data_IF_347604652556
#
_entry.id   IF_347604652556
#
_cell.length_a   1.000
_cell.length_b   1.000
_cell.length_c   1.000
_cell.angle_alpha   90.00
_cell.angle_beta   90.00
_cell.angle_gamma   90.00
#
_symmetry.space_group_name_H-M   'P 1'
#
loop_
_entity.id
_entity.type
_entity.pdbx_description
1 polymer ?
#
# COMPACT_ATOMS: atom_id res chain seq x y z
N UNK A 1 -9.98 41.55 45.75
CA UNK A 1 -10.60 40.19 45.30
C UNK A 1 -9.76 39.75 44.58
N UNK A 2 -8.38 38.82 45.21
CA UNK A 2 -8.15 37.88 46.02
C UNK A 2 -8.91 36.98 45.76
N UNK A 3 -7.98 35.65 45.40
CA UNK A 3 -7.01 35.40 45.39
C UNK A 3 -7.30 33.36 45.06
N UNK A 4 -6.55 32.90 43.81
CA UNK A 4 -6.23 31.65 43.87
C UNK A 4 -6.59 29.92 43.80
N UNK A 5 -6.37 29.64 42.76
CA UNK A 5 -5.36 28.36 42.35
C UNK A 5 -6.33 27.11 42.91
N UNK A 6 -6.80 26.42 41.91
CA UNK A 6 -6.98 24.72 42.39
C UNK A 6 -6.28 23.64 41.47
N UNK A 7 -5.21 23.60 41.22
CA UNK A 7 -4.37 21.98 40.72
C UNK A 7 -5.18 20.75 41.66
N UNK A 8 -5.65 19.52 41.42
CA UNK A 8 -5.70 18.68 42.19
C UNK A 8 -5.40 17.47 41.17
N UNK A 9 -4.32 17.03 40.70
CA UNK A 9 -3.76 15.54 41.15
C UNK A 9 -4.15 14.57 41.76
N UNK A 10 -4.83 13.91 40.33
CA UNK A 10 -4.52 11.91 41.11
C UNK A 10 -3.53 11.45 40.64
N UNK A 11 -2.99 10.59 41.84
CA UNK A 11 -1.86 9.75 41.74
C UNK A 11 -2.27 8.89 42.79
N UNK A 12 -1.82 7.42 41.85
CA UNK A 12 -1.87 6.34 43.12
C UNK A 12 -1.11 4.97 42.13
N UNK A 13 0.02 5.13 41.94
CA UNK A 13 0.96 4.28 43.24
C UNK A 13 0.81 2.87 43.13
N UNK A 14 1.80 2.22 42.84
CA UNK A 14 2.39 0.58 43.67
C UNK A 14 2.70 -0.18 42.24
N UNK A 15 4.03 -0.23 42.16
CA UNK A 15 5.11 -1.15 42.85
C UNK A 15 5.00 -2.70 42.41
N UNK A 16 5.90 -3.24 41.69
CA UNK A 16 7.31 -3.27 41.69
C UNK A 16 8.00 -4.70 41.18
N UNK A 17 9.17 -4.95 40.49
CA UNK A 17 10.05 -5.94 41.36
C UNK A 17 11.20 -5.93 40.63
N UNK A 18 12.42 -5.69 41.04
CA UNK A 18 13.83 -5.67 40.77
C UNK A 18 14.26 -6.76 39.98
N UNK A 19 15.58 -6.93 39.83
CA UNK A 19 16.72 -7.85 39.25
C UNK A 19 17.15 -7.68 37.95
N UNK A 20 18.45 -7.65 37.39
CA UNK A 20 19.71 -8.02 38.11
C UNK A 20 20.86 -7.47 36.91
N UNK A 21 22.03 -6.96 37.24
CA UNK A 21 23.25 -6.27 36.76
C UNK A 21 24.06 -7.94 35.71
N UNK A 22 24.52 -7.66 34.51
CA UNK A 22 25.37 -8.32 34.12
C UNK A 22 26.22 -7.50 32.63
N UNK A 23 27.06 -6.96 32.91
CA UNK A 23 28.65 -6.78 32.89
C UNK A 23 29.08 -7.56 31.53
N UNK A 24 29.97 -6.81 30.69
CA UNK A 24 31.05 -6.62 29.83
C UNK A 24 30.77 -7.71 28.54
N UNK A 25 31.27 -7.23 27.42
CA UNK A 25 32.53 -7.80 26.64
C UNK A 25 32.43 -7.18 25.13
N UNK A 26 33.93 -6.69 25.09
CA UNK A 26 34.89 -5.85 24.15
C UNK A 26 35.00 -6.92 22.80
N UNK A 27 35.14 -5.65 21.57
CA UNK A 27 35.69 -6.33 20.79
C UNK A 27 35.29 -7.29 19.66
N UNK A 28 35.25 -7.03 18.50
CA UNK A 28 36.21 -7.67 17.57
C UNK A 28 35.86 -6.90 16.21
N UNK A 29 36.84 -6.40 15.62
CA UNK A 29 37.13 -5.99 13.95
C UNK A 29 37.51 -7.27 13.18
N UNK A 30 36.36 -7.14 11.93
CA UNK A 30 36.90 -7.49 11.10
C UNK A 30 36.16 -7.20 9.58
N UNK A 31 37.18 -6.39 8.97
CA UNK A 31 37.74 -6.44 7.99
C UNK A 31 37.36 -7.28 6.66
N UNK A 32 36.65 -7.05 5.76
CA UNK A 32 37.23 -7.84 4.42
C UNK A 32 38.43 -7.22 3.53
N UNK A 33 38.64 -7.50 2.98
CA UNK A 33 40.05 -7.38 1.87
C UNK A 33 39.55 -7.20 0.67
N UNK A 34 39.88 -6.59 -0.20
CA UNK A 34 39.68 -7.07 -1.72
C UNK A 34 40.40 -7.93 -2.20
N UNK A 35 39.86 -8.52 -3.17
CA UNK A 35 40.94 -9.57 -4.26
C UNK A 35 39.95 -9.31 -5.34
N UNK A 36 41.07 -8.26 -6.69
CA UNK A 36 40.46 -8.71 -7.87
C UNK A 36 41.33 -10.18 -8.81
N UNK A 37 40.40 -10.59 -9.39
CA UNK A 37 41.24 -10.76 -11.22
C UNK A 37 41.38 -12.14 -11.11
N UNK A 38 41.60 -12.50 -12.62
CA UNK A 38 41.87 -13.26 -13.56
C UNK A 38 41.68 -15.06 -12.97
N UNK A 39 41.52 -15.72 -14.17
CA UNK A 39 41.85 -16.23 -15.27
C UNK A 39 41.92 -17.34 -15.72
N UNK A 40 41.33 -17.52 -17.10
CA UNK A 40 41.57 -18.74 -18.26
C UNK A 40 41.53 -19.96 -17.71
N UNK A 41 41.18 -21.17 -18.56
CA UNK A 41 41.23 -21.02 -19.85
C UNK A 41 40.48 -22.87 -20.42
N UNK A 42 39.41 -22.80 -21.41
CA UNK A 42 39.39 -23.97 -22.47
C UNK A 42 39.37 -25.51 -21.81
N UNK A 43 38.49 -26.25 -22.51
CA UNK A 43 38.17 -26.33 -24.09
C UNK A 43 36.68 -27.21 -24.01
N UNK A 44 36.37 -27.18 -25.28
CA UNK A 44 35.45 -27.98 -26.62
C UNK A 44 34.66 -29.18 -25.95
N UNK A 45 33.27 -29.36 -26.33
CA UNK A 45 33.12 -30.22 -27.58
C UNK A 45 31.57 -29.38 -28.29
N UNK A 46 31.39 -30.16 -29.68
CA UNK A 46 30.94 -29.67 -31.03
C UNK A 46 29.79 -30.07 -31.02
N UNK A 47 28.81 -29.12 -31.56
CA UNK A 47 27.58 -29.78 -32.18
C UNK A 47 27.52 -28.35 -32.78
N UNK A 48 26.61 -28.65 -34.13
CA UNK A 48 26.59 -28.21 -35.48
C UNK A 48 25.27 -27.13 -35.34
N UNK A 49 25.25 -25.86 -36.20
CA UNK A 49 24.16 -24.68 -36.90
C UNK A 49 23.17 -25.70 -37.38
N UNK A 50 22.10 -25.68 -37.03
CA UNK A 50 20.81 -25.97 -37.45
C UNK A 50 19.98 -24.90 -37.42
N UNK A 51 19.82 -23.89 -38.84
CA UNK A 51 19.28 -23.25 -38.69
C UNK A 51 17.98 -23.23 -38.78
N UNK A 52 16.81 -22.14 -37.63
CA UNK A 52 15.51 -21.80 -37.71
C UNK A 52 15.81 -20.54 -37.23
N UNK A 53 15.20 -19.73 -38.10
CA UNK A 53 14.09 -18.42 -37.86
C UNK A 53 13.29 -18.52 -37.47
N UNK A 54 13.27 -18.92 -36.22
CA UNK A 54 11.69 -18.67 -35.12
C UNK A 54 11.47 -17.08 -35.21
N UNK A 55 10.52 -16.61 -36.41
CA UNK A 55 9.53 -15.57 -36.51
C UNK A 55 9.34 -15.23 -35.03
N UNK A 56 9.40 -14.01 -34.58
CA UNK A 56 9.11 -13.67 -32.86
C UNK A 56 7.89 -13.65 -33.06
N UNK A 57 6.87 -14.49 -32.98
CA UNK A 57 5.22 -13.70 -33.45
C UNK A 57 5.14 -13.08 -31.78
N UNK A 58 4.95 -11.82 -32.05
CA UNK A 58 4.46 -11.03 -30.78
C UNK A 58 3.08 -11.55 -30.69
N UNK A 59 3.37 -11.80 -29.34
CA UNK A 59 1.87 -12.08 -28.94
C UNK A 59 0.59 -10.95 -29.43
N UNK A 60 -0.43 -11.39 -29.60
CA UNK A 60 -1.31 -10.36 -29.73
C UNK A 60 -1.86 -9.31 -28.73
N UNK A 61 -1.48 -8.25 -29.38
CA UNK A 61 -1.88 -6.98 -28.10
C UNK A 61 -3.35 -6.61 -27.31
N UNK A 62 -3.50 -7.46 -26.26
CA UNK A 62 -4.50 -7.62 -25.37
C UNK A 62 -5.36 -6.44 -25.87
N UNK A 63 -6.58 -6.04 -26.80
CA UNK A 63 -7.38 -4.95 -26.74
C UNK A 63 -7.86 -4.62 -24.99
N UNK A 64 -7.81 -3.80 -24.95
CA UNK A 64 -8.23 -2.71 -23.37
C UNK A 64 -10.00 -3.74 -23.21
N UNK A 65 -10.09 -4.50 -22.57
CA UNK A 65 -11.87 -4.69 -22.69
C UNK A 65 -13.01 -3.49 -22.65
N UNK A 66 -13.87 -3.81 -23.41
CA UNK A 66 -14.60 -2.33 -23.66
C UNK A 66 -14.90 -1.79 -22.76
N UNK A 67 -15.37 -2.55 -21.56
CA UNK A 67 -15.87 -2.27 -20.62
C UNK A 67 -15.17 -1.57 -19.28
N UNK A 68 -13.56 -1.75 -19.62
CA UNK A 68 -12.79 -1.33 -18.55
C UNK A 68 -12.68 0.29 -18.90
N UNK A 69 -13.08 0.98 -18.14
CA UNK A 69 -13.33 2.67 -18.11
C UNK A 69 -12.43 3.88 -16.79
N UNK A 70 -12.05 4.24 -17.70
CA UNK A 70 -10.85 5.11 -16.50
C UNK A 70 -10.75 6.76 -17.08
N UNK A 71 -11.00 8.11 -16.16
CA UNK A 71 -10.80 8.89 -16.84
C UNK A 71 -9.99 10.16 -15.57
N UNK A 72 -9.10 11.07 -15.91
CA UNK A 72 -8.94 12.17 -14.92
C UNK A 72 -9.52 13.07 -15.06
N UNK A 73 -9.64 13.24 -13.22
CA UNK A 73 -9.66 14.80 -13.05
C UNK A 73 -11.32 14.26 -12.74
N UNK A 74 -12.09 13.68 -12.88
CA UNK A 74 -13.45 13.01 -12.44
C UNK A 74 -13.91 11.49 -12.16
N UNK A 75 -14.41 11.24 -11.88
CA UNK A 75 -15.30 9.73 -11.24
C UNK A 75 -15.62 9.06 -12.44
N UNK A 76 -15.28 8.06 -13.32
CA UNK A 76 -15.85 7.55 -14.35
C UNK A 76 -17.48 7.00 -14.09
N UNK A 77 -17.65 7.11 -15.04
CA UNK A 77 -19.41 6.68 -15.26
C UNK A 77 -19.92 5.00 -14.34
N UNK A 78 -20.59 4.78 -13.70
CA UNK A 78 -21.08 4.02 -13.24
C UNK A 78 -19.72 3.25 -11.73
N UNK A 79 -19.09 4.13 -11.61
CA UNK A 79 -17.47 3.81 -10.08
C UNK A 79 -18.39 3.41 -9.11
N UNK A 80 -18.30 2.69 -8.70
CA UNK A 80 -18.84 1.79 -7.23
C UNK A 80 -18.30 3.11 -5.90
N UNK A 81 -18.99 3.99 -6.10
CA UNK A 81 -18.66 4.98 -4.78
C UNK A 81 -19.20 4.34 -3.14
N UNK A 82 -20.27 3.63 -3.35
CA UNK A 82 -20.74 2.71 -2.04
C UNK A 82 -19.07 1.76 -1.61
N UNK A 83 -18.53 1.13 -2.37
CA UNK A 83 -17.36 0.64 -2.29
C UNK A 83 -16.11 1.43 -1.67
N UNK A 84 -15.99 2.42 -2.63
CA UNK A 84 -14.66 3.62 -2.91
C UNK A 84 -15.61 5.03 -2.55
N UNK A 85 -15.65 5.42 -1.20
CA UNK A 85 -15.92 6.59 -1.20
C UNK A 85 -15.51 7.50 -1.59
N UNK A 86 -15.69 8.47 -1.35
CA UNK A 86 -14.69 9.83 -2.04
C UNK A 86 -14.25 11.02 -0.59
N UNK A 87 -13.34 10.95 -0.24
CA UNK A 87 -13.52 11.45 0.83
C UNK A 87 -13.99 13.26 0.68
N UNK A 88 -14.59 13.37 1.60
CA UNK A 88 -15.13 15.11 1.74
C UNK A 88 -13.74 16.18 1.24
N UNK A 89 -14.47 17.00 0.54
CA UNK A 89 -13.65 17.99 -0.18
C UNK A 89 -12.10 17.39 -1.08
N UNK A 90 -12.44 16.03 -1.35
CA UNK A 90 -11.26 15.05 -1.76
C UNK A 90 -11.26 16.19 -3.20
N UNK A 91 -10.19 16.60 -4.33
CA UNK A 91 -10.48 16.52 -5.97
C UNK A 91 -10.03 14.92 -6.54
N UNK A 92 -10.60 14.37 -7.14
CA UNK A 92 -10.51 13.35 -8.00
C UNK A 92 -9.21 13.87 -9.04
N UNK A 93 -8.35 13.24 -8.94
CA UNK A 93 -7.54 12.94 -9.98
C UNK A 93 -7.46 11.92 -11.24
N UNK A 94 -7.96 10.69 -10.11
CA UNK A 94 -8.23 9.81 -11.72
C UNK A 94 -9.38 8.79 -11.20
N UNK A 95 -9.94 7.97 -11.93
CA UNK A 95 -10.74 6.56 -10.97
C UNK A 95 -10.60 6.22 -12.31
N UNK A 96 -10.51 4.65 -11.87
CA UNK A 96 -10.99 3.94 -12.97
C UNK A 96 -11.80 2.42 -12.54
N UNK A 97 -12.82 1.59 -13.42
CA UNK A 97 -13.47 0.85 -12.67
C UNK A 97 -13.40 -0.49 -14.17
N UNK A 98 -13.40 -1.87 -13.44
CA UNK A 98 -13.40 -2.83 -14.41
C UNK A 98 -14.16 -3.81 -14.33
N UNK A 99 -15.09 -4.20 -14.64
CA UNK A 99 -16.20 -4.75 -14.05
C UNK A 99 -15.99 -6.34 -15.10
N UNK A 100 -15.47 -6.64 -15.89
CA UNK A 100 -15.01 -7.51 -16.20
C UNK A 100 -14.01 -8.42 -15.92
N UNK A 101 -13.30 -8.05 -15.45
CA UNK A 101 -12.69 -9.21 -14.48
C UNK A 101 -13.06 -9.74 -13.16
N UNK A 102 -12.57 -10.81 -12.97
CA UNK A 102 -12.71 -11.91 -11.74
C UNK A 102 -11.49 -11.48 -11.09
N UNK A 103 -11.39 -11.20 -9.56
CA UNK A 103 -11.79 -10.16 -9.42
C UNK A 103 -11.98 -9.10 -10.25
N UNK A 104 -12.76 -8.92 -9.63
CA UNK A 104 -13.53 -7.11 -10.64
C UNK A 104 -12.63 -5.97 -9.98
N UNK A 105 -12.26 -4.62 -10.41
CA UNK A 105 -11.40 -3.53 -10.23
C UNK A 105 -12.01 -2.15 -10.18
N UNK A 106 -11.73 -1.75 -9.17
CA UNK A 106 -11.74 -0.35 -8.96
C UNK A 106 -10.29 0.44 -8.47
N UNK A 107 -10.30 1.12 -8.59
CA UNK A 107 -9.20 2.30 -8.46
C UNK A 107 -9.71 4.00 -8.07
N UNK A 108 -9.40 4.86 -7.10
CA UNK A 108 -9.44 6.32 -7.34
C UNK A 108 -8.43 6.48 -6.71
N UNK A 109 -7.72 7.44 -7.57
CA UNK A 109 -6.97 8.73 -6.78
C UNK A 109 -6.94 9.92 -6.53
N UNK A 110 -6.79 10.65 -5.46
CA UNK A 110 -7.56 11.84 -5.24
C UNK A 110 -6.64 12.76 -4.15
N UNK A 111 -6.69 13.56 -4.20
CA UNK A 111 -5.65 15.14 -3.05
C UNK A 111 -6.60 15.56 -2.47
N UNK A 112 -6.00 16.36 -1.44
CA UNK A 112 -6.51 17.10 0.06
C UNK A 112 -6.00 17.23 0.88
N UNK A 113 -6.50 18.56 0.93
CA UNK A 113 -5.51 19.30 2.22
C UNK A 113 -5.92 18.78 4.02
N UNK A 114 -6.17 17.38 3.90
CA UNK A 114 -6.84 16.59 5.31
C UNK A 114 -5.09 15.97 5.69
N UNK A 115 -4.56 15.78 6.42
CA UNK A 115 -4.06 15.03 6.97
C UNK A 115 -3.83 13.44 6.44
N UNK A 116 -2.74 12.65 6.48
CA UNK A 116 -2.81 11.25 6.25
C UNK A 116 -3.37 10.94 7.24
N UNK A 117 -3.58 11.01 8.53
CA UNK A 117 -3.86 10.26 9.92
C UNK A 117 -5.68 10.37 9.41
N UNK A 118 -6.12 11.67 9.40
CA UNK A 118 -7.15 11.67 9.31
C UNK A 118 -7.99 10.87 7.86
N UNK A 119 -7.05 11.10 6.56
CA UNK A 119 -7.89 10.40 5.79
C UNK A 119 -7.18 8.18 5.73
N UNK A 120 -6.64 8.00 6.68
CA UNK A 120 -6.49 6.82 7.26
C UNK A 120 -7.86 6.43 8.14
N UNK A 121 -7.85 7.22 9.20
CA UNK A 121 -9.32 7.19 9.81
C UNK A 121 -10.44 7.54 9.02
N UNK A 122 -10.84 8.11 8.37
CA UNK A 122 -11.90 8.48 7.60
C UNK A 122 -11.98 6.56 6.93
N UNK A 123 -11.27 6.43 5.84
CA UNK A 123 -11.22 5.06 5.01
C UNK A 123 -11.63 3.75 6.00
N UNK A 124 -10.80 3.66 7.57
CA UNK A 124 -10.91 2.63 8.47
C UNK A 124 -12.23 2.14 8.81
N UNK A 125 -12.87 3.48 8.72
CA UNK A 125 -14.68 3.60 9.66
C UNK A 125 -14.97 2.88 7.73
N UNK A 126 -14.78 4.02 6.98
CA UNK A 126 -15.89 3.63 5.76
C UNK A 126 -16.10 1.88 5.41
N UNK A 127 -14.54 1.35 5.59
CA UNK A 127 -14.39 0.28 4.79
C UNK A 127 -14.75 -0.82 6.17
N UNK A 128 -14.24 -0.71 7.23
CA UNK A 128 -15.39 -1.42 8.76
C UNK A 128 -16.62 -0.99 8.60
N UNK A 129 -17.52 0.10 8.10
CA UNK A 129 -18.64 -0.29 7.84
C UNK A 129 -19.30 -1.42 7.08
N UNK A 130 -18.49 -1.57 6.22
CA UNK A 130 -18.22 -2.75 5.22
C UNK A 130 -18.28 -3.96 5.07
N UNK A 131 -17.85 -4.25 6.30
CA UNK A 131 -17.51 -5.76 6.83
C UNK A 131 -15.56 -6.10 6.77
N UNK A 132 -15.18 -5.17 6.08
CA UNK A 132 -13.48 -5.15 5.70
C UNK A 132 -12.64 -4.89 6.86
N UNK A 133 -11.76 -5.92 7.44
CA UNK A 133 -11.20 -5.85 8.01
C UNK A 133 -9.79 -4.81 7.95
N UNK A 134 -8.95 -4.32 8.80
CA UNK A 134 -7.88 -3.50 8.75
C UNK A 134 -6.76 -5.21 8.80
N UNK A 135 -5.73 -4.92 8.08
CA UNK A 135 -4.87 -5.93 7.97
C UNK A 135 -3.75 -5.38 8.85
N UNK A 136 -3.09 -6.28 10.06
CA UNK A 136 -1.44 -5.49 10.32
C UNK A 136 -0.40 -5.49 9.21
N UNK A 137 0.12 -3.84 9.07
CA UNK A 137 0.53 -3.37 7.58
C UNK A 137 1.22 -2.43 8.28
N UNK A 138 2.43 -1.89 8.35
CA UNK A 138 3.72 -1.05 8.00
C UNK A 138 3.40 -0.34 7.12
N UNK A 139 3.88 1.39 7.49
CA UNK A 139 4.35 2.14 6.22
C UNK A 139 5.41 2.04 5.79
N UNK A 140 5.26 2.27 4.18
CA UNK A 140 7.05 1.96 3.49
C UNK A 140 7.34 3.62 3.63
N UNK A 141 8.16 3.31 4.27
CA UNK A 141 9.02 5.29 4.18
C UNK A 141 8.05 5.96 4.83
N UNK A 142 8.27 7.08 3.80
CA UNK A 142 7.10 8.03 4.22
C UNK A 142 5.53 8.07 3.74
N UNK A 143 5.46 6.81 3.03
CA UNK A 143 4.27 6.67 2.77
C UNK A 143 3.36 5.70 3.35
N UNK A 144 1.92 6.31 3.73
CA UNK A 144 1.52 5.41 4.87
C UNK A 144 0.91 4.20 3.69
N UNK A 145 0.55 3.11 4.36
CA UNK A 145 0.02 1.99 3.47
C UNK A 145 -0.87 1.14 4.33
N UNK A 146 -2.23 0.74 3.54
CA UNK A 146 -3.03 0.09 4.43
C UNK A 146 -3.39 -0.89 3.98
N UNK A 147 -4.07 -2.06 4.16
CA UNK A 147 -4.60 -2.96 3.91
C UNK A 147 -5.53 -3.75 4.35
N UNK A 148 -6.76 -3.05 3.84
CA UNK A 148 -8.13 -3.96 4.37
C UNK A 148 -8.74 -5.00 3.15
N UNK A 149 -9.01 -6.02 4.21
CA UNK A 149 -9.27 -7.40 3.59
C UNK A 149 -11.08 -7.90 4.01
N UNK A 150 -11.78 -8.60 2.95
CA UNK A 150 -13.12 -8.95 3.51
C UNK A 150 -12.75 -10.85 3.30
N UNK A 151 -14.10 -11.13 3.53
CA UNK A 151 -14.52 -12.79 2.82
C UNK A 151 -12.85 -13.77 2.48
N UNK A 152 -12.26 -13.83 3.88
CA UNK A 152 -11.14 -14.60 4.29
C UNK A 152 -10.44 -14.12 3.18
N UNK A 153 -9.56 -12.61 2.30
CA UNK A 153 -8.97 -12.18 1.93
C UNK A 153 -9.36 -12.42 0.46
N UNK A 154 -10.34 -13.08 -0.06
CA UNK A 154 -10.82 -12.99 -1.52
C UNK A 154 -11.25 -11.41 -1.78
N UNK A 155 -11.32 -10.62 -0.80
CA UNK A 155 -11.39 -9.09 -1.13
C UNK A 155 -10.67 -8.05 -0.54
N UNK A 156 -9.97 -7.42 -1.76
CA UNK A 156 -8.57 -6.12 -0.72
C UNK A 156 -9.24 -5.40 -1.45
N UNK A 157 -8.69 -4.34 -0.59
CA UNK A 157 -8.51 -3.09 -0.60
C UNK A 157 -7.28 -2.37 -0.01
N UNK A 158 -6.39 -1.80 -0.95
CA UNK A 158 -5.05 -1.08 -0.55
C UNK A 158 -5.38 0.09 -0.31
N UNK A 159 -4.93 1.18 0.54
CA UNK A 159 -4.89 2.50 0.96
C UNK A 159 -3.49 2.68 0.64
N UNK A 160 -2.85 3.82 -0.01
CA UNK A 160 -1.65 4.71 0.32
C UNK A 160 -1.43 6.25 0.19
N UNK A 161 -1.03 6.43 0.78
CA UNK A 161 -0.55 8.29 0.76
C UNK A 161 0.46 8.48 1.41
N UNK A 162 0.66 9.63 0.36
CA UNK A 162 1.70 10.96 0.01
C UNK A 162 1.34 11.82 0.38
N UNK A 163 1.88 12.61 1.19
CA UNK A 163 1.99 14.23 1.48
C UNK A 163 3.16 15.01 1.37
N UNK A 164 2.99 16.01 0.23
CA UNK A 164 4.15 16.94 -0.60
C UNK A 164 3.35 17.99 -0.21
N UNK A 165 4.29 19.10 0.58
CA UNK A 165 3.84 20.54 0.52
C UNK A 165 2.21 21.07 1.25
N UNK A 166 2.25 20.37 2.01
CA UNK A 166 0.65 19.96 2.51
C UNK A 166 -0.42 19.77 1.77
N UNK A 167 0.05 19.42 0.56
CA UNK A 167 -1.25 18.64 -0.34
C UNK A 167 -1.16 16.88 0.47
N UNK A 168 -2.09 15.83 1.12
CA UNK A 168 -2.11 14.24 0.86
C UNK A 168 -2.58 14.05 -0.41
N UNK A 169 -2.00 13.51 -1.13
CA UNK A 169 -2.38 12.29 -2.31
C UNK A 169 -2.64 11.05 -2.05
N UNK A 170 -4.07 10.51 -1.98
CA UNK A 170 -4.62 8.94 -1.50
C UNK A 170 -4.73 8.18 -2.82
N UNK A 171 -4.03 6.96 -3.02
CA UNK A 171 -4.54 5.85 -3.65
C UNK A 171 -5.37 4.91 -3.40
N UNK A 172 -6.37 4.34 -3.65
CA UNK A 172 -7.20 3.55 -3.41
C UNK A 172 -6.78 2.47 -4.52
N UNK A 173 -6.99 1.36 -4.21
CA UNK A 173 -7.34 0.00 -5.25
C UNK A 173 -8.23 -1.09 -4.48
N UNK A 174 -9.34 -1.26 -5.40
CA UNK A 174 -10.30 -2.79 -4.60
C UNK A 174 -9.94 -3.55 -5.77
N UNK A 175 -9.90 -5.00 -5.17
CA UNK A 175 -10.36 -6.12 -5.73
C UNK A 175 -11.39 -6.71 -5.54
N UNK A 176 -12.80 -7.08 -5.93
CA UNK A 176 -13.70 -7.63 -4.65
C UNK A 176 -14.48 -8.35 -6.02
N UNK A 177 -15.51 -9.07 -5.38
CA UNK A 177 -16.35 -10.03 -6.51
C UNK A 177 -17.06 -9.10 -7.11
N UNK A 178 -17.88 -9.16 -7.95
CA UNK A 178 -18.61 -8.44 -9.29
C UNK A 178 -20.02 -8.23 -8.26
N UNK A 179 -20.27 -8.73 -7.51
CA UNK A 179 -21.83 -8.58 -7.01
C UNK A 179 -21.53 -7.59 -5.92
N UNK A 180 -19.79 -7.43 -5.38
CA UNK A 180 -19.64 -6.48 -4.20
C UNK A 180 -19.69 -5.01 -5.25
N UNK A 181 -19.99 -5.03 -5.99
CA UNK A 181 -19.55 -3.79 -6.66
C UNK A 181 -21.05 -2.88 -6.78
N UNK A 182 -21.05 -2.03 -5.96
CA UNK A 182 -22.58 -1.55 -5.06
C UNK A 182 -22.56 0.16 -5.55
#
# INVERSE_FOLDING_TARGET
MTERQAFTKVAIAGAGVLFALAAITACTDANPKPSESTGSASASSSEKPTSSTSSVSTPPTSSPSAQATSTVGNLVAGFPSTLLPLLPGAQVKQSAFDKTKEPAGASLVGATTSSATDIVAFYTKAFGDQGFSLLPGEDVGAVVSKDFVRNNGQETINLSVTTDAGTSTFTLGANVAQASLK
#
